data_IF_536796650447
#
_entry.id   IF_536796650447
#
_cell.length_a   1.000
_cell.length_b   1.000
_cell.length_c   1.000
_cell.angle_alpha   90.00
_cell.angle_beta   90.00
_cell.angle_gamma   90.00
#
_symmetry.space_group_name_H-M   'P 1'
#
loop_
_entity.id
_entity.type
_entity.pdbx_description
1 polymer ?
#
# COMPACT_ATOMS: atom_id res chain seq x y z
N UNK A 1 25.20 -3.35 0.87
CA UNK A 1 24.03 -3.48 0.93
C UNK A 1 23.79 -2.75 -0.29
N UNK A 2 23.01 -3.86 -1.28
CA UNK A 2 22.68 -3.26 -2.88
C UNK A 2 21.25 -3.08 -2.55
N UNK A 3 20.50 -2.43 -3.34
CA UNK A 3 19.04 -2.43 -3.41
C UNK A 3 18.64 -2.40 -5.07
N UNK A 4 17.68 -3.09 -5.73
CA UNK A 4 17.35 -3.37 -6.89
C UNK A 4 15.96 -3.22 -6.53
N UNK A 5 15.62 -1.19 -7.51
CA UNK A 5 14.37 -1.50 -7.68
C UNK A 5 13.31 -2.66 -8.46
N UNK A 6 12.40 -3.10 -7.94
CA UNK A 6 11.72 -4.14 -8.91
C UNK A 6 10.34 -3.39 -8.68
N UNK A 7 10.01 -3.80 -10.71
CA UNK A 7 8.46 -3.57 -10.89
C UNK A 7 7.32 -4.20 -10.24
N UNK A 8 6.54 -3.58 -9.98
CA UNK A 8 5.45 -4.42 -9.36
C UNK A 8 4.81 -5.18 -10.01
N UNK A 9 3.90 -6.77 -9.97
CA UNK A 9 3.28 -7.25 -11.03
C UNK A 9 2.67 -7.71 -10.56
N UNK A 10 1.07 -7.21 -10.13
CA UNK A 10 -0.23 -7.73 -9.31
C UNK A 10 -1.06 -8.65 -10.21
N UNK A 11 -0.93 -9.37 -9.32
CA UNK A 11 -1.81 -10.91 -9.72
C UNK A 11 -0.93 -11.98 -10.63
N UNK A 12 0.31 -12.06 -10.64
CA UNK A 12 1.05 -12.85 -11.73
C UNK A 12 2.74 -12.57 -10.63
N UNK A 13 2.83 -14.07 -10.31
CA UNK A 13 3.79 -14.32 -9.22
C UNK A 13 4.77 -14.58 -10.39
N UNK A 14 4.34 -15.24 -10.68
CA UNK A 14 5.34 -15.77 -12.05
C UNK A 14 6.30 -15.12 -12.92
N UNK A 15 5.30 -13.97 -13.54
CA UNK A 15 6.15 -12.30 -13.86
C UNK A 15 7.10 -11.39 -12.35
N UNK A 16 6.45 -11.71 -11.37
CA UNK A 16 6.98 -11.03 -10.52
C UNK A 16 8.40 -12.02 -10.06
N UNK A 17 8.75 -13.25 -10.03
CA UNK A 17 9.26 -14.40 -9.55
C UNK A 17 10.97 -14.13 -11.05
N UNK A 18 9.89 -14.03 -12.35
CA UNK A 18 11.04 -13.72 -12.96
C UNK A 18 11.95 -12.21 -12.88
N UNK A 19 11.35 -11.26 -12.26
CA UNK A 19 11.96 -9.82 -12.20
C UNK A 19 13.16 -10.29 -11.01
N UNK A 20 12.37 -10.73 -10.07
CA UNK A 20 13.54 -11.10 -8.56
C UNK A 20 14.69 -11.84 -9.11
N UNK A 21 14.36 -12.87 -9.93
CA UNK A 21 15.34 -14.00 -10.21
C UNK A 21 16.46 -13.17 -11.69
N UNK A 22 15.64 -12.48 -12.63
CA UNK A 22 16.66 -11.13 -13.60
C UNK A 22 17.54 -10.75 -12.32
N UNK A 23 17.01 -9.82 -11.51
CA UNK A 23 17.85 -9.06 -10.35
C UNK A 23 19.23 -10.02 -9.53
N UNK A 24 18.37 -10.81 -9.29
CA UNK A 24 19.36 -11.70 -8.59
C UNK A 24 20.34 -12.12 -9.30
N UNK A 25 20.58 -12.94 -10.50
CA UNK A 25 21.71 -12.99 -11.18
C UNK A 25 21.91 -12.12 -12.07
N UNK A 26 21.54 -10.84 -12.18
CA UNK A 26 23.08 -9.82 -12.03
C UNK A 26 23.72 -9.38 -11.24
N UNK A 27 23.63 -9.78 -10.09
CA UNK A 27 24.41 -9.51 -8.47
C UNK A 27 25.15 -10.82 -8.59
N UNK A 28 24.61 -12.35 -8.55
CA UNK A 28 25.06 -13.39 -8.56
C UNK A 28 25.35 -14.12 -10.17
N UNK A 29 25.99 -13.58 -10.63
CA UNK A 29 26.06 -14.34 -12.68
C UNK A 29 27.47 -15.68 -11.65
N UNK A 30 28.19 -15.94 -10.83
CA UNK A 30 28.28 -16.86 -10.89
C UNK A 30 27.74 -18.75 -9.74
N UNK A 31 26.08 -18.47 -9.71
CA UNK A 31 25.52 -19.13 -9.56
C UNK A 31 25.85 -19.90 -8.30
N UNK A 32 26.04 -19.33 -7.05
CA UNK A 32 26.59 -19.03 -5.82
C UNK A 32 25.21 -19.44 -4.87
N UNK A 33 24.96 -20.12 -3.84
CA UNK A 33 23.84 -20.46 -2.59
C UNK A 33 23.18 -19.32 -2.73
N UNK A 34 21.86 -18.90 -2.74
CA UNK A 34 20.91 -18.23 -2.48
C UNK A 34 19.76 -18.37 -1.23
N UNK A 35 20.08 -17.62 -0.56
CA UNK A 35 19.54 -17.15 0.87
C UNK A 35 18.28 -16.61 0.69
N UNK A 36 17.13 -17.05 0.87
CA UNK A 36 15.79 -15.62 0.72
C UNK A 36 15.52 -15.65 2.19
N UNK A 37 15.53 -14.22 2.95
CA UNK A 37 15.31 -13.90 4.41
C UNK A 37 14.17 -13.51 4.18
N UNK A 38 13.21 -13.47 5.53
CA UNK A 38 12.01 -13.78 5.64
C UNK A 38 11.82 -13.53 7.01
N UNK A 39 10.41 -13.26 7.19
CA UNK A 39 9.60 -13.78 8.40
C UNK A 39 7.88 -14.61 8.33
N UNK A 40 7.88 -15.73 8.82
CA UNK A 40 6.49 -16.40 8.25
C UNK A 40 5.53 -15.78 9.06
N UNK A 41 4.83 -14.87 8.58
CA UNK A 41 3.81 -14.18 9.88
C UNK A 41 2.12 -14.76 9.63
N UNK A 42 1.77 -14.85 8.47
CA UNK A 42 0.41 -15.35 7.65
C UNK A 42 0.58 -15.79 6.59
N UNK A 43 -0.53 -16.08 6.19
CA UNK A 43 -0.85 -16.67 4.62
C UNK A 43 -0.16 -15.67 3.55
N UNK A 44 -0.27 -14.34 3.82
CA UNK A 44 0.61 -13.42 2.72
C UNK A 44 2.09 -13.69 2.89
N UNK A 45 2.63 -14.76 3.78
CA UNK A 45 4.22 -14.92 3.57
C UNK A 45 4.28 -16.04 2.52
N UNK A 46 3.21 -16.15 1.75
CA UNK A 46 3.38 -17.73 0.92
C UNK A 46 4.52 -17.08 -0.76
N UNK A 47 4.79 -16.17 -0.92
CA UNK A 47 5.82 -15.75 -1.54
C UNK A 47 7.18 -16.34 -0.79
N UNK A 48 7.57 -16.39 0.21
CA UNK A 48 8.60 -17.44 0.79
C UNK A 48 8.94 -18.86 0.35
N UNK A 49 7.50 -19.18 -0.33
CA UNK A 49 7.27 -20.77 -0.77
C UNK A 49 7.32 -20.54 -2.01
N UNK A 50 7.58 -19.60 -2.92
CA UNK A 50 8.10 -19.81 -4.30
C UNK A 50 9.23 -19.73 -4.70
N UNK A 51 10.08 -19.31 -3.60
CA UNK A 51 11.69 -19.63 -4.24
C UNK A 51 12.27 -21.20 -3.57
N UNK A 52 11.80 -21.63 -4.74
CA UNK A 52 12.00 -23.57 -4.13
C UNK A 52 12.97 -24.06 -3.89
N UNK A 53 14.46 -23.25 -4.83
CA UNK A 53 15.97 -23.80 -4.86
C UNK A 53 16.53 -22.53 -3.69
N UNK A 54 16.11 -21.81 -3.11
CA UNK A 54 16.77 -20.76 -2.06
C UNK A 54 16.73 -21.66 -0.85
N UNK A 55 18.01 -21.15 0.31
CA UNK A 55 18.03 -21.45 1.26
C UNK A 55 16.83 -20.38 2.03
N UNK A 56 15.90 -20.98 3.23
CA UNK A 56 14.81 -20.02 3.75
C UNK A 56 15.83 -19.74 4.95
N UNK A 57 16.08 -18.74 5.26
CA UNK A 57 16.85 -17.81 6.56
C UNK A 57 15.33 -17.07 7.07
N UNK A 58 14.87 -17.73 8.26
CA UNK A 58 14.01 -17.07 8.38
C UNK A 58 14.29 -16.35 9.65
N UNK A 59 13.60 -15.01 9.90
CA UNK A 59 13.95 -14.64 11.07
C UNK A 59 13.05 -14.93 12.32
N UNK A 60 13.04 -14.86 13.19
CA UNK A 60 12.85 -15.22 14.69
C UNK A 60 11.73 -14.66 15.22
N UNK A 61 10.77 -15.09 16.25
CA UNK A 61 9.37 -14.61 16.50
C UNK A 61 9.54 -13.27 16.78
N UNK A 62 11.13 -12.60 17.55
CA UNK A 62 10.51 -11.44 17.92
C UNK A 62 10.16 -10.33 16.91
N UNK A 63 10.30 -10.48 16.05
CA UNK A 63 9.57 -9.31 14.76
C UNK A 63 8.54 -9.45 14.60
N UNK A 64 7.36 -10.86 15.47
CA UNK A 64 6.33 -11.14 14.96
C UNK A 64 5.09 -9.90 15.74
N UNK A 65 5.80 -9.54 16.48
CA UNK A 65 5.31 -8.07 17.11
C UNK A 65 5.14 -7.03 16.41
N UNK A 66 6.40 -6.80 15.26
CA UNK A 66 6.39 -5.85 14.20
C UNK A 66 5.25 -5.50 13.29
N UNK A 67 4.14 -4.62 13.49
CA UNK A 67 3.35 -4.25 12.62
C UNK A 67 3.60 -2.81 11.93
N UNK A 68 3.99 -2.62 10.98
CA UNK A 68 3.53 -1.55 10.17
C UNK A 68 2.63 -0.77 10.42
N UNK A 69 1.33 -1.12 10.11
CA UNK A 69 0.13 -0.62 10.38
C UNK A 69 -0.27 0.14 11.85
N UNK A 70 0.47 -0.69 12.90
CA UNK A 70 0.20 -0.11 14.23
C UNK A 70 1.49 1.12 14.29
N UNK A 71 2.80 0.81 13.55
CA UNK A 71 3.37 2.02 13.70
C UNK A 71 3.15 3.39 12.84
N UNK A 72 2.34 2.92 11.72
CA UNK A 72 1.20 4.03 10.96
C UNK A 72 0.70 5.26 11.77
N UNK A 73 -0.60 4.19 12.66
CA UNK A 73 -1.05 4.54 12.89
C UNK A 73 -0.73 5.20 14.01
N UNK A 74 0.11 4.76 14.95
CA UNK A 74 0.69 5.68 15.93
C UNK A 74 0.78 6.91 15.79
N UNK A 75 1.72 6.75 14.12
CA UNK A 75 2.51 8.19 13.77
C UNK A 75 1.36 9.30 13.48
N UNK A 76 -0.01 9.10 13.06
CA UNK A 76 -0.52 9.43 12.38
C UNK A 76 -1.91 10.32 13.20
N UNK A 77 -2.05 9.57 14.61
CA UNK A 77 -2.41 9.62 15.58
C UNK A 77 -1.70 10.60 17.02
N UNK A 78 -0.04 10.90 16.43
CA UNK A 78 0.66 11.80 17.28
C UNK A 78 0.65 11.10 18.10
N UNK A 79 0.75 10.25 18.74
CA UNK A 79 0.37 9.19 19.80
C UNK A 79 1.71 9.21 20.74
N UNK A 80 1.62 10.10 21.76
CA UNK A 80 3.05 10.41 22.90
C UNK A 80 3.41 8.88 23.14
N UNK A 81 3.12 7.70 22.70
CA UNK A 81 3.98 6.49 23.04
C UNK A 81 4.29 6.03 21.31
N UNK A 82 4.57 6.86 20.45
CA UNK A 82 4.87 6.39 18.66
C UNK A 82 6.30 5.33 19.58
N UNK A 83 6.39 4.13 18.59
CA UNK A 83 7.43 3.41 19.47
C UNK A 83 8.59 3.66 18.54
N UNK A 84 9.45 4.46 19.38
CA UNK A 84 10.82 4.85 18.45
C UNK A 84 11.75 4.02 18.17
N UNK A 85 11.64 3.11 19.50
CA UNK A 85 12.68 1.76 19.44
C UNK A 85 12.59 0.68 18.67
N UNK A 86 11.89 1.20 17.82
CA UNK A 86 11.00 -0.10 16.48
C UNK A 86 11.67 0.56 15.12
N UNK A 87 11.27 1.79 15.02
CA UNK A 87 12.44 2.42 13.80
C UNK A 87 13.62 2.83 13.86
N UNK A 88 14.40 2.17 13.17
CA UNK A 88 15.59 2.86 13.02
C UNK A 88 15.88 4.73 12.74
N UNK A 89 16.50 5.12 13.37
CA UNK A 89 17.03 6.65 13.53
C UNK A 89 17.09 7.49 12.41
N UNK A 90 17.43 6.69 11.49
CA UNK A 90 17.47 7.04 9.74
C UNK A 90 16.10 7.61 9.28
N UNK A 91 15.32 6.80 9.58
CA UNK A 91 14.41 6.89 9.04
C UNK A 91 13.01 7.88 10.40
N UNK A 92 13.47 7.35 11.62
CA UNK A 92 12.87 8.34 12.44
C UNK A 92 12.91 10.15 11.99
N UNK A 93 14.17 10.32 11.49
CA UNK A 93 14.75 11.91 11.03
C UNK A 93 13.57 12.13 10.00
N UNK A 94 13.78 10.88 9.20
CA UNK A 94 12.44 11.30 8.33
C UNK A 94 11.22 11.83 8.58
N UNK A 95 10.81 10.65 9.07
CA UNK A 95 9.21 11.10 9.66
C UNK A 95 9.14 12.21 10.38
N UNK A 96 9.94 13.05 11.23
CA UNK A 96 10.38 14.15 11.73
C UNK A 96 10.25 15.17 10.89
N UNK A 97 10.99 14.94 9.78
CA UNK A 97 11.27 16.10 8.78
C UNK A 97 9.37 16.25 7.83
N UNK A 98 9.10 14.88 7.34
CA UNK A 98 8.14 14.72 6.44
C UNK A 98 6.56 15.50 7.53
N UNK A 99 6.64 15.43 8.38
CA UNK A 99 5.71 15.84 9.80
C UNK A 99 5.32 17.42 9.33
N UNK A 100 6.81 18.03 9.33
CA UNK A 100 6.60 19.67 9.05
C UNK A 100 5.89 19.83 7.52
N UNK A 101 5.46 19.10 6.77
CA UNK A 101 4.95 19.55 5.64
C UNK A 101 3.92 19.34 4.92
N UNK A 102 3.65 20.08 3.77
CA UNK A 102 2.02 20.49 3.22
C UNK A 102 2.02 18.59 3.15
N UNK A 103 2.66 18.20 2.60
CA UNK A 103 2.52 16.68 2.00
C UNK A 103 1.81 15.96 3.33
N UNK A 104 2.58 15.57 4.22
CA UNK A 104 1.72 15.37 5.94
C UNK A 104 0.36 15.80 6.15
N UNK A 105 0.30 16.84 6.07
CA UNK A 105 -1.02 17.62 6.52
C UNK A 105 -2.12 16.88 5.61
N UNK A 106 -1.85 16.93 4.45
CA UNK A 106 -2.56 16.46 3.14
C UNK A 106 -3.22 14.72 3.39
N UNK A 107 -1.99 14.01 3.63
CA UNK A 107 -1.83 12.45 3.84
C UNK A 107 -2.97 12.61 5.19
N UNK A 108 -2.51 13.21 6.12
CA UNK A 108 -3.57 13.00 7.55
C UNK A 108 -4.67 13.07 6.83
N UNK A 109 -4.90 14.53 6.34
CA UNK A 109 -6.59 14.97 6.15
C UNK A 109 -7.50 13.70 5.13
N UNK A 110 -6.71 13.17 4.28
CA UNK A 110 -7.01 11.88 3.85
C UNK A 110 -6.87 10.95 4.28
N UNK A 111 -6.23 10.44 5.65
CA UNK A 111 -6.58 9.33 6.71
C UNK A 111 -7.91 9.91 7.36
N UNK A 112 -7.40 10.73 7.71
CA UNK A 112 -8.88 11.13 9.15
C UNK A 112 -10.43 11.19 8.46
N UNK A 113 -10.84 11.43 7.12
CA UNK A 113 -11.69 11.36 6.07
C UNK A 113 -11.53 9.79 6.07
N UNK A 114 -10.84 8.57 5.26
CA UNK A 114 -10.95 7.42 5.23
C UNK A 114 -11.58 6.71 6.71
N UNK A 115 -10.86 7.01 7.70
CA UNK A 115 -11.26 6.53 9.02
C UNK A 115 -12.25 6.71 9.11
N UNK A 116 -13.11 7.96 9.37
CA UNK A 116 -14.68 9.11 9.30
C UNK A 116 -14.93 8.19 8.80
N UNK A 117 -15.16 7.74 7.31
CA UNK A 117 -15.70 6.92 6.47
C UNK A 117 -16.09 5.68 6.79
N UNK A 118 -15.02 5.15 7.08
CA UNK A 118 -14.84 3.75 7.50
C UNK A 118 -16.02 3.47 8.98
N UNK A 119 -15.79 4.36 9.45
CA UNK A 119 -16.51 4.37 11.10
C UNK A 119 -18.40 4.70 10.81
N UNK A 120 -18.80 5.25 9.69
CA UNK A 120 -20.19 5.49 9.77
C UNK A 120 -20.72 4.37 8.83
N UNK A 121 -19.85 2.94 8.39
CA UNK A 121 -20.03 1.89 7.91
C UNK A 121 -20.10 0.57 9.20
N UNK A 122 -19.81 0.73 10.56
CA UNK A 122 -19.01 0.27 11.46
C UNK A 122 -20.22 -0.73 11.94
N UNK A 123 -21.26 -0.09 12.26
CA UNK A 123 -22.57 -0.76 12.18
C UNK A 123 -23.56 -1.18 11.32
N UNK A 124 -22.85 -1.39 9.90
CA UNK A 124 -23.81 -1.92 9.31
C UNK A 124 -23.86 -3.51 9.54
N UNK A 125 -24.87 -4.26 9.53
CA UNK A 125 -25.32 -5.67 9.73
C UNK A 125 -24.48 -6.50 8.82
N UNK A 126 -23.96 -6.09 7.67
CA UNK A 126 -22.86 -6.76 6.48
C UNK A 126 -22.07 -5.90 5.92
N UNK A 127 -20.53 -6.95 5.51
CA UNK A 127 -19.73 -5.92 4.92
C UNK A 127 -20.30 -5.21 3.91
N UNK A 128 -20.39 -3.53 3.60
CA UNK A 128 -21.17 -3.12 2.47
C UNK A 128 -20.30 -2.89 1.47
N UNK A 129 -20.75 -3.50 0.27
CA UNK A 129 -20.46 -3.36 -1.02
C UNK A 129 -20.83 -1.97 -1.35
N UNK A 130 -19.81 -1.44 -2.06
CA UNK A 130 -19.31 -0.37 -3.25
C UNK A 130 -19.53 -0.04 -4.49
N UNK A 131 -20.63 -0.20 -5.09
CA UNK A 131 -20.22 0.62 -6.61
C UNK A 131 -19.74 1.39 -6.85
N UNK A 132 -19.26 1.48 -7.63
CA UNK A 132 -18.24 3.43 -8.62
C UNK A 132 -18.76 2.80 -9.74
N UNK A 133 -18.86 4.03 -10.56
CA UNK A 133 -19.16 4.01 -12.15
C UNK A 133 -18.53 5.37 -12.87
N UNK A 134 -17.24 5.05 -13.45
CA UNK A 134 -16.50 5.95 -14.47
C UNK A 134 -17.00 6.23 -15.48
N UNK A 135 -17.07 7.23 -16.27
CA UNK A 135 -17.46 7.75 -17.68
C UNK A 135 -15.89 7.61 -18.21
N UNK A 136 -15.58 7.35 -19.88
CA UNK A 136 -14.97 7.09 -20.50
C UNK A 136 -15.09 7.99 -21.39
N UNK A 137 -15.00 9.13 -21.49
CA UNK A 137 -15.26 10.62 -22.14
C UNK A 137 -14.26 10.60 -23.58
N UNK A 138 -14.38 10.18 -24.89
CA UNK A 138 -13.20 10.54 -25.64
C UNK A 138 -13.82 11.39 -26.51
N UNK A 139 -12.63 12.25 -27.27
CA UNK A 139 -12.90 12.78 -28.66
C UNK A 139 -11.71 13.61 -29.21
N UNK A 140 -11.41 12.75 -30.87
CA UNK A 140 -10.19 13.34 -30.86
C UNK A 140 -8.63 12.89 -30.68
N UNK A 141 -9.27 10.94 -30.03
CA UNK A 141 -7.78 10.34 -29.29
C UNK A 141 -7.42 11.17 -27.91
N UNK A 142 -8.57 12.22 -27.66
CA UNK A 142 -8.05 12.16 -26.33
C UNK A 142 -8.81 12.00 -24.79
N UNK A 143 -8.76 12.45 -23.87
CA UNK A 143 -9.81 11.08 -22.94
C UNK A 143 -9.88 12.27 -21.79
N UNK A 144 -11.27 12.33 -21.39
CA UNK A 144 -11.64 13.70 -20.34
C UNK A 144 -11.55 13.38 -19.19
N UNK A 145 -10.56 14.24 -18.22
CA UNK A 145 -10.29 14.19 -17.07
C UNK A 145 -11.07 14.41 -16.32
N UNK A 146 -10.78 15.24 -15.06
CA UNK A 146 -11.29 16.25 -14.09
C UNK A 146 -10.51 16.10 -12.44
N UNK A 147 -10.50 16.78 -12.20
CA UNK A 147 -9.46 17.33 -10.69
C UNK A 147 -10.59 16.89 -9.78
N UNK A 148 -10.03 16.33 -8.94
CA UNK A 148 -10.90 15.48 -8.31
C UNK A 148 -11.45 16.31 -6.60
N UNK A 149 -12.99 16.80 -6.32
CA UNK A 149 -12.87 17.64 -5.57
C UNK A 149 -12.83 16.86 -3.79
N UNK A 150 -12.87 15.75 -3.95
CA UNK A 150 -12.95 15.70 -2.50
C UNK A 150 -11.95 14.19 -2.33
N UNK A 151 -11.77 13.76 -1.03
CA UNK A 151 -11.02 12.40 -0.90
C UNK A 151 -11.69 11.30 -1.00
N UNK A 152 -11.17 10.18 -1.24
CA UNK A 152 -9.73 10.03 -1.68
C UNK A 152 -9.05 10.71 -2.92
N UNK A 153 -7.89 10.79 -2.37
CA UNK A 153 -7.78 11.51 -3.71
C UNK A 153 -7.46 12.95 -4.23
N UNK A 154 -8.22 14.10 -3.20
CA UNK A 154 -8.54 15.14 -3.72
C UNK A 154 -7.15 15.93 -4.11
N UNK A 155 -7.59 17.12 -5.68
CA UNK A 155 -6.61 17.52 -6.36
C UNK A 155 -6.08 16.66 -7.56
N UNK A 156 -6.55 15.30 -7.55
CA UNK A 156 -5.66 14.37 -8.17
C UNK A 156 -6.34 14.33 -9.57
N UNK A 157 -6.05 14.01 -10.50
CA UNK A 157 -7.07 13.84 -12.18
C UNK A 157 -7.25 12.09 -11.58
N UNK A 158 -8.85 12.25 -11.99
CA UNK A 158 -9.55 11.15 -12.52
C UNK A 158 -10.16 11.25 -13.64
N UNK A 159 -10.98 10.03 -13.88
CA UNK A 159 -12.38 9.77 -14.94
C UNK A 159 -13.34 10.31 -14.29
N UNK A 160 -14.36 11.17 -14.95
CA UNK A 160 -15.55 11.30 -14.45
C UNK A 160 -16.34 10.29 -13.42
N UNK A 161 -16.66 10.71 -12.41
CA UNK A 161 -17.23 9.24 -12.09
C UNK A 161 -17.12 9.35 -10.51
N UNK A 162 -17.93 7.95 -9.77
CA UNK A 162 -17.93 8.25 -8.13
C UNK A 162 -18.64 6.70 -8.03
N UNK A 163 -19.15 6.88 -7.05
CA UNK A 163 -20.30 6.00 -5.69
C UNK A 163 -21.74 5.62 -6.31
N UNK A 164 -21.98 4.85 -6.78
CA UNK A 164 -23.79 5.03 -7.42
C UNK A 164 -24.08 5.30 -5.44
N UNK A 165 -24.75 6.32 -5.34
CA UNK A 165 -25.44 6.52 -4.13
C UNK A 165 -26.84 6.42 -4.45
N UNK A 166 -27.94 5.59 -4.51
CA UNK A 166 -29.21 5.32 -4.24
C UNK A 166 -29.95 5.99 -3.46
N UNK A 167 -29.72 6.58 -2.49
CA UNK A 167 -30.30 7.10 -1.77
C UNK A 167 -29.86 8.97 -1.98
N UNK A 168 -29.28 9.07 -3.45
CA UNK A 168 -29.58 10.50 -3.75
C UNK A 168 -30.34 10.09 -5.29
N UNK A 169 -30.95 9.19 -5.53
CA UNK A 169 -31.75 9.21 -6.64
C UNK A 169 -30.64 8.43 -7.88
N UNK A 170 -29.73 8.02 -7.72
CA UNK A 170 -28.72 7.47 -9.00
C UNK A 170 -29.55 5.69 -8.30
N UNK A 171 -29.45 5.52 -10.19
CA UNK A 171 -30.17 4.09 -10.88
C UNK A 171 -29.26 3.88 -11.78
N UNK A 172 -29.10 2.14 -11.97
CA UNK A 172 -28.60 1.37 -12.64
C UNK A 172 -29.54 1.07 -13.84
N UNK A 173 -29.10 1.79 -15.19
CA UNK A 173 -30.83 1.82 -16.33
C UNK A 173 -29.87 1.27 -17.17
#
# INVERSE_FOLDING_TARGET
VEVEPLPDVPGNDDAWLGNVSGAVHKHNPGNDTIGVIGFKKDDSSYYLDLFVDAEKILLDEGFATLSATEIRDAYFQRAPHFPQHLVPDVVMTHLLQFYTTEDFRYVLEEKEWLDAYKKSWANSPFPPQFVTCDAVCTQMGQVLLVTRGGFPGKGQLALPGGFVEAHKGDSFQ
#
